data_IF_825337473106
#
_entry.id   IF_825337473106
#
_cell.length_a   1.000
_cell.length_b   1.000
_cell.length_c   1.000
_cell.angle_alpha   90.00
_cell.angle_beta   90.00
_cell.angle_gamma   90.00
#
_symmetry.space_group_name_H-M   'P 1'
#
loop_
_entity.id
_entity.type
_entity.pdbx_description
1 polymer ?
#
# COMPACT_ATOMS: atom_id res chain seq x y z
N UNK A 1 15.28 -4.47 23.00
CA UNK A 1 14.31 -3.86 22.13
C UNK A 1 14.44 -3.72 20.58
N UNK A 2 14.04 -5.05 20.22
CA UNK A 2 14.17 -5.57 18.39
C UNK A 2 13.24 -4.95 17.59
N UNK A 3 13.92 -4.11 16.37
CA UNK A 3 13.19 -3.26 15.64
C UNK A 3 11.62 -4.40 15.15
N UNK A 4 10.41 -3.80 15.56
CA UNK A 4 9.06 -4.35 14.72
C UNK A 4 9.66 -4.16 13.05
N UNK A 5 9.76 -5.26 12.33
CA UNK A 5 10.32 -5.24 10.84
C UNK A 5 8.88 -5.76 10.50
N UNK A 6 8.04 -4.86 9.51
CA UNK A 6 7.22 -5.19 8.74
C UNK A 6 7.85 -5.45 7.18
N UNK A 7 7.34 -6.44 6.43
CA UNK A 7 7.88 -6.76 5.01
C UNK A 7 6.22 -6.70 4.25
N UNK A 8 6.81 -5.28 3.45
CA UNK A 8 5.64 -5.49 2.43
C UNK A 8 5.53 -6.43 1.40
N UNK A 9 4.93 -7.11 1.32
CA UNK A 9 4.68 -8.08 -0.33
C UNK A 9 3.88 -7.96 -1.24
N UNK A 10 4.08 -6.94 -2.08
CA UNK A 10 3.36 -6.68 -3.20
C UNK A 10 4.24 -7.44 -4.33
N UNK A 11 3.25 -8.25 -5.29
CA UNK A 11 3.70 -9.21 -6.34
C UNK A 11 4.87 -8.76 -7.14
N UNK A 12 5.14 -7.22 -7.06
CA UNK A 12 6.32 -6.38 -7.92
C UNK A 12 7.06 -5.31 -7.31
N UNK A 13 8.31 -5.16 -6.82
CA UNK A 13 8.71 -4.01 -6.64
C UNK A 13 8.61 -3.40 -7.92
N UNK A 14 8.06 -2.96 -8.51
CA UNK A 14 7.52 -2.20 -9.77
C UNK A 14 6.52 -1.73 -10.44
N UNK A 15 6.30 -1.48 -11.33
CA UNK A 15 5.48 -0.51 -12.16
C UNK A 15 4.30 -2.10 -12.49
N UNK A 16 2.66 -1.49 -11.82
CA UNK A 16 1.79 -2.43 -12.07
C UNK A 16 0.68 -1.72 -12.64
N UNK A 17 -0.18 -1.97 -13.41
CA UNK A 17 -1.47 -2.33 -14.21
C UNK A 17 -2.39 -1.77 -13.75
N UNK A 18 -2.40 -2.86 -11.98
CA UNK A 18 -3.29 -2.37 -11.25
C UNK A 18 -3.86 -2.21 -10.60
N UNK A 19 -4.45 -1.16 -10.61
CA UNK A 19 -5.04 0.28 -9.58
C UNK A 19 -5.58 0.01 -8.08
N UNK A 20 -5.57 -1.72 -7.89
CA UNK A 20 -6.07 -2.27 -6.49
C UNK A 20 -4.89 -3.47 -6.12
N UNK A 21 -3.75 -3.10 -5.81
CA UNK A 21 -2.69 -4.33 -5.78
C UNK A 21 -2.68 -4.48 -4.49
N UNK A 22 -2.78 -5.92 -3.68
CA UNK A 22 -3.16 -6.52 -2.50
C UNK A 22 -1.83 -6.02 -2.00
N UNK A 23 -1.61 -5.09 -1.10
CA UNK A 23 -0.56 -4.70 -0.10
C UNK A 23 -0.88 -5.74 0.82
N UNK A 24 0.21 -6.38 1.08
CA UNK A 24 0.18 -7.90 2.25
C UNK A 24 1.53 -7.47 2.78
N UNK A 25 1.47 -7.74 4.33
CA UNK A 25 2.76 -7.95 4.77
C UNK A 25 2.47 -8.77 6.38
N UNK A 26 3.56 -7.99 7.18
CA UNK A 26 3.79 -8.86 8.28
C UNK A 26 3.88 -7.77 9.51
N UNK A 27 3.08 -7.96 10.53
CA UNK A 27 3.34 -7.45 11.62
C UNK A 27 3.10 -8.22 13.21
N UNK A 28 3.05 -7.16 14.06
CA UNK A 28 3.44 -8.45 15.31
C UNK A 28 1.33 -8.68 15.60
N UNK A 29 1.25 -9.98 15.72
CA UNK A 29 -0.15 -10.27 15.86
C UNK A 29 -1.06 -9.36 17.05
N UNK A 30 -2.36 -8.84 16.49
CA UNK A 30 -3.38 -8.20 17.16
C UNK A 30 -2.68 -6.69 16.80
N UNK A 31 -1.98 -6.28 16.47
CA UNK A 31 -1.31 -4.80 16.11
C UNK A 31 -2.25 -4.42 15.36
N UNK A 32 -2.33 -2.41 15.17
CA UNK A 32 -3.50 -1.80 14.14
C UNK A 32 -1.73 -1.39 12.91
N UNK A 33 -2.18 -1.81 11.80
CA UNK A 33 -1.20 -1.60 10.60
C UNK A 33 -1.76 -0.27 9.88
N UNK A 34 -1.33 1.47 10.13
CA UNK A 34 -1.67 2.24 9.71
C UNK A 34 -1.03 1.89 8.17
N UNK A 35 -1.53 2.35 6.79
CA UNK A 35 -1.15 2.17 5.21
C UNK A 35 -0.99 3.73 4.99
N UNK A 36 -0.10 3.92 4.47
CA UNK A 36 -0.14 5.56 4.15
C UNK A 36 0.78 5.42 2.48
N UNK A 37 0.02 6.35 1.85
CA UNK A 37 0.65 6.51 0.28
C UNK A 37 1.03 7.99 0.24
N UNK A 38 2.26 8.34 -0.25
CA UNK A 38 3.13 9.35 -0.43
C UNK A 38 2.81 10.62 0.94
N UNK A 39 2.70 9.59 2.44
CA UNK A 39 2.57 10.46 3.30
C UNK A 39 0.77 10.71 4.03
N UNK A 40 0.08 10.59 2.84
CA UNK A 40 -1.16 10.63 3.58
C UNK A 40 -1.98 9.19 3.82
N UNK A 41 -2.64 8.81 4.80
CA UNK A 41 -3.75 8.04 5.14
C UNK A 41 -4.49 6.98 4.16
N UNK A 42 -4.28 5.76 3.56
CA UNK A 42 -5.23 5.49 2.63
C UNK A 42 -6.33 4.41 3.34
N UNK A 43 -5.33 3.68 4.64
CA UNK A 43 -6.51 2.89 5.53
C UNK A 43 -5.83 2.17 6.67
N UNK A 44 -6.41 1.26 7.24
CA UNK A 44 -5.98 0.75 8.75
C UNK A 44 -6.16 -0.68 8.11
N UNK A 45 -5.39 -1.39 9.08
CA UNK A 45 -6.13 -3.35 8.86
C UNK A 45 -5.01 -3.11 10.25
N UNK A 46 -5.67 -4.54 11.09
CA UNK A 46 -5.17 -5.13 12.03
C UNK A 46 -4.27 -6.37 11.94
N UNK A 47 -3.31 -6.74 12.01
CA UNK A 47 -2.58 -7.73 11.82
C UNK A 47 -3.13 -9.03 12.74
N UNK A 48 -3.21 -10.18 11.74
CA UNK A 48 -4.09 -11.45 12.56
C UNK A 48 -3.25 -12.22 13.59
N UNK A 49 -3.87 -12.98 13.68
CA UNK A 49 -3.40 -13.94 14.95
C UNK A 49 -1.88 -14.86 14.37
N UNK A 50 -1.57 -14.98 13.26
CA UNK A 50 -0.36 -15.34 12.30
C UNK A 50 0.50 -14.15 12.52
N UNK A 51 0.24 -12.81 12.56
CA UNK A 51 1.12 -11.95 11.98
C UNK A 51 1.00 -11.17 10.91
N UNK A 52 -0.04 -11.66 9.73
CA UNK A 52 0.37 -11.34 8.55
C UNK A 52 -1.08 -10.68 8.42
N UNK A 53 -1.13 -9.69 7.47
CA UNK A 53 -1.99 -8.86 7.00
C UNK A 53 -2.23 -8.77 6.06
N UNK A 54 -3.08 -8.17 5.06
CA UNK A 54 -3.45 -7.81 3.99
C UNK A 54 -4.36 -6.47 3.80
N UNK A 55 -4.15 -5.45 2.55
CA UNK A 55 -4.75 -4.37 2.98
C UNK A 55 -4.74 -4.40 0.82
N UNK A 56 -6.50 -4.12 0.90
CA UNK A 56 -6.63 -3.23 -0.49
C UNK A 56 -6.96 -2.02 -0.75
N UNK A 57 -6.43 -0.88 -1.62
CA UNK A 57 -6.72 0.50 -1.77
C UNK A 57 -8.36 0.28 -1.68
N UNK A 58 -9.24 1.28 -1.21
CA UNK A 58 -10.57 1.77 -1.72
C UNK A 58 -10.41 2.90 -0.95
N UNK A 59 -10.50 4.22 -2.17
CA UNK A 59 -10.58 3.96 -3.37
C UNK A 59 -9.31 3.45 -4.13
N UNK A 60 -9.47 2.70 -5.30
CA UNK A 60 -8.67 2.83 -6.14
C UNK A 60 -7.02 3.73 -6.39
N UNK A 61 -5.71 3.03 -6.21
CA UNK A 61 -4.67 4.19 -6.13
C UNK A 61 -4.73 4.64 -7.84
N UNK A 62 -4.36 6.07 -8.08
CA UNK A 62 -4.33 7.13 -8.76
C UNK A 62 -3.15 6.26 -10.15
N UNK A 63 -2.82 6.86 -11.27
CA UNK A 63 -1.78 6.35 -12.13
C UNK A 63 -0.75 7.57 -10.98
N UNK A 64 1.03 6.91 -11.89
CA UNK A 64 1.72 7.06 -11.23
C UNK A 64 2.50 6.94 -9.61
N UNK A 65 2.83 7.58 -9.28
CA UNK A 65 4.08 6.84 -8.64
C UNK A 65 3.40 7.08 -7.30
N UNK A 66 3.57 6.10 -6.12
CA UNK A 66 2.82 5.96 -4.45
C UNK A 66 4.20 5.38 -4.22
N UNK A 67 4.57 6.02 -2.89
CA UNK A 67 5.21 6.06 -1.83
C UNK A 67 4.84 5.09 -0.63
N UNK A 68 4.40 3.49 -0.58
CA UNK A 68 3.49 3.30 0.18
C UNK A 68 4.26 2.88 1.79
N UNK A 69 4.22 3.33 2.62
CA UNK A 69 4.67 3.31 3.93
C UNK A 69 4.10 2.84 5.21
N UNK A 70 4.26 1.99 6.01
CA UNK A 70 3.28 1.77 7.33
C UNK A 70 3.82 1.85 8.26
N UNK A 71 2.71 1.88 9.51
CA UNK A 71 2.78 2.28 10.46
C UNK A 71 2.25 1.37 11.43
N UNK A 72 3.05 0.99 12.59
CA UNK A 72 2.35 -0.35 13.23
C UNK A 72 2.35 0.47 14.95
N UNK A 73 0.79 0.41 15.21
CA UNK A 73 0.55 1.02 16.69
C UNK A 73 -0.03 -0.48 16.98
N UNK A 74 0.51 -1.03 18.12
CA UNK A 74 0.18 -1.82 19.34
C UNK A 74 -1.13 -1.32 20.18
N UNK A 75 -2.06 -2.10 20.65
CA UNK A 75 -3.09 -2.04 21.44
C UNK A 75 -3.03 -1.13 22.58
N UNK A 76 -1.74 -0.98 23.19
CA UNK A 76 -1.45 -0.50 24.48
C UNK A 76 -0.95 1.20 24.09
N UNK A 77 -0.82 1.10 22.43
CA UNK A 77 -0.37 2.67 22.18
C UNK A 77 0.36 3.20 21.49
N UNK A 78 1.34 1.87 21.70
CA UNK A 78 2.76 2.44 21.36
C UNK A 78 2.58 2.74 19.95
N UNK A 79 3.28 3.76 18.84
CA UNK A 79 3.56 3.49 17.45
C UNK A 79 4.96 2.90 17.14
N UNK A 80 5.14 2.14 16.05
CA UNK A 80 6.45 1.86 15.50
C UNK A 80 6.92 3.50 14.81
N UNK A 81 8.28 3.05 14.22
CA UNK A 81 8.85 4.09 13.19
C UNK A 81 8.45 3.69 11.61
N UNK A 82 8.21 4.57 10.89
CA UNK A 82 7.67 4.43 9.69
C UNK A 82 8.70 3.30 8.78
N UNK A 83 7.44 1.87 8.61
CA UNK A 83 8.47 1.22 7.68
C UNK A 83 9.16 1.91 6.79
N UNK A 84 10.22 1.25 5.89
CA UNK A 84 10.58 1.47 4.74
C UNK A 84 9.82 1.79 3.48
N UNK A 85 9.80 2.90 2.87
CA UNK A 85 8.93 3.47 1.60
C UNK A 85 8.95 2.07 0.56
N UNK A 86 8.11 1.89 0.06
CA UNK A 86 7.33 0.77 -0.79
C UNK A 86 6.98 1.29 -2.37
N UNK A 87 8.21 1.67 -3.34
CA UNK A 87 7.45 2.87 -4.44
C UNK A 87 7.08 1.87 -5.40
N UNK A 88 5.47 2.07 -5.28
CA UNK A 88 4.75 1.39 -6.65
C UNK A 88 4.72 2.35 -7.64
N UNK A 89 4.14 1.92 -8.81
CA UNK A 89 4.13 3.22 -9.73
C UNK A 89 2.91 2.37 -10.48
N UNK A 90 1.94 2.56 -10.61
CA UNK A 90 0.42 2.41 -11.24
C UNK A 90 0.53 3.08 -12.46
N UNK A 91 0.75 2.38 -13.60
CA UNK A 91 0.59 2.58 -15.35
C UNK A 91 -0.32 1.53 -15.59
N UNK A 92 -1.59 2.45 -15.37
CA UNK A 92 -3.02 1.39 -15.67
C UNK A 92 -2.80 1.34 -17.10
N UNK A 93 -2.09 2.09 -18.07
CA UNK A 93 -1.71 2.25 -19.69
C UNK A 93 -3.21 2.70 -19.91
N UNK A 94 -3.90 3.61 -19.20
CA UNK A 94 -5.14 3.75 -20.38
C UNK A 94 -4.53 4.39 -21.72
N UNK A 95 -4.97 3.29 -22.62
CA UNK A 95 -4.57 3.89 -24.03
C UNK A 95 -6.04 5.19 -24.07
N UNK A 96 -4.84 6.06 -24.34
CA UNK A 96 -5.19 7.62 -24.73
C UNK A 96 -6.37 7.34 -25.77
N UNK A 97 -7.48 7.02 -25.53
CA UNK A 97 -8.67 6.55 -26.20
C UNK A 97 -8.70 8.14 -27.34
N UNK A 98 -7.68 8.08 -28.22
CA UNK A 98 -7.62 8.86 -29.27
C UNK A 98 -8.81 9.75 -29.29
N UNK A 99 -8.92 10.80 -28.60
CA UNK A 99 -9.67 11.92 -29.63
C UNK A 99 -9.23 12.27 -30.69
N UNK A 100 -9.48 11.97 -31.64
CA UNK A 100 -9.30 12.04 -32.89
C UNK A 100 -10.98 12.53 -33.61
N UNK A 101 -11.10 13.67 -33.56
CA UNK A 101 -12.52 13.94 -33.81
C UNK A 101 -12.33 13.35 -35.40
N UNK A 102 -13.71 12.01 -35.58
CA UNK A 102 -13.59 11.95 -36.76
C UNK A 102 -14.05 13.04 -37.82
N UNK A 103 -14.06 12.43 -39.53
CA UNK A 103 -14.57 13.83 -40.39
C UNK A 103 -14.30 14.48 -40.66
N UNK A 104 -13.10 14.87 -41.64
CA UNK A 104 -13.32 15.98 -42.94
C UNK A 104 -12.26 14.89 -43.76
#
# INVERSE_FOLDING_TARGET
MMPRRVLVSCKAGGSTNDPTPIISGTAEPGTTVTIKDNGNIIGTVTAGADGQWGFIPDPALSEGSHAITTIVSDAAGNASAESLAFNLEVDTGIPDTISKPGGE
#
